data_IF_792168876449
#
_entry.id   IF_792168876449
#
_cell.length_a   1.000
_cell.length_b   1.000
_cell.length_c   1.000
_cell.angle_alpha   90.00
_cell.angle_beta   90.00
_cell.angle_gamma   90.00
#
_symmetry.space_group_name_H-M   'P 1'
#
loop_
_entity.id
_entity.type
_entity.pdbx_description
1 polymer ?
#
# COMPACT_ATOMS: atom_id res chain seq x y z
N UNK A 1 -47.86 21.22 22.43
CA UNK A 1 -46.66 21.99 23.65
C UNK A 1 -45.64 21.91 23.53
N UNK A 2 -44.85 23.07 23.95
CA UNK A 2 -43.36 23.31 23.39
C UNK A 2 -42.59 22.36 24.74
N UNK A 3 -41.39 22.58 24.50
CA UNK A 3 -39.96 22.14 25.12
C UNK A 3 -39.79 23.20 26.01
N UNK A 4 -39.30 22.81 26.89
CA UNK A 4 -38.73 23.70 28.27
C UNK A 4 -36.84 23.63 28.08
N UNK A 5 -36.69 24.51 27.81
CA UNK A 5 -35.10 25.13 27.41
C UNK A 5 -34.78 25.23 28.95
N UNK A 6 -33.48 24.50 29.55
CA UNK A 6 -32.62 25.00 30.98
C UNK A 6 -30.82 25.54 30.08
N UNK A 7 -31.12 27.06 30.78
CA UNK A 7 -30.03 27.78 30.60
C UNK A 7 -29.36 27.78 32.06
N UNK A 8 -28.02 28.15 32.18
CA UNK A 8 -27.37 28.15 33.66
C UNK A 8 -27.39 29.27 34.41
N UNK A 9 -26.83 29.45 35.53
CA UNK A 9 -25.95 30.41 36.16
C UNK A 9 -26.96 30.99 37.36
N UNK A 10 -26.30 30.42 38.76
CA UNK A 10 -26.09 31.63 40.07
C UNK A 10 -25.65 30.66 40.75
N UNK A 11 -24.10 30.96 41.35
CA UNK A 11 -23.47 31.95 41.86
C UNK A 11 -23.59 31.72 43.36
N UNK A 12 -22.41 31.37 43.96
CA UNK A 12 -21.75 31.96 45.28
C UNK A 12 -22.34 31.55 46.52
N UNK A 13 -21.25 31.08 47.26
CA UNK A 13 -21.24 30.80 48.95
C UNK A 13 -20.34 30.19 49.78
N UNK A 14 -19.26 30.56 49.96
CA UNK A 14 -18.54 29.63 50.52
C UNK A 14 -18.41 29.07 51.97
N UNK A 15 -17.07 28.24 52.28
CA UNK A 15 -16.60 27.33 53.58
C UNK A 15 -15.70 26.45 53.75
N UNK A 16 -14.24 27.00 54.55
CA UNK A 16 -13.36 26.47 54.88
C UNK A 16 -14.20 25.25 56.07
N UNK A 17 -12.80 24.29 56.10
CA UNK A 17 -12.18 24.55 57.32
C UNK A 17 -10.46 23.53 57.06
N UNK A 18 -10.05 24.28 58.31
CA UNK A 18 -8.65 23.88 58.66
C UNK A 18 -8.97 22.20 59.22
N UNK A 19 -7.44 21.74 59.29
CA UNK A 19 -7.16 20.75 60.09
C UNK A 19 -5.45 20.19 60.17
N UNK A 20 -4.40 21.10 60.60
CA UNK A 20 -3.30 20.64 60.95
C UNK A 20 -3.36 19.87 63.07
N UNK A 21 -3.18 18.83 62.98
CA UNK A 21 -2.53 18.23 64.29
C UNK A 21 -1.94 17.23 63.63
N UNK A 22 -0.41 16.54 63.96
CA UNK A 22 0.26 15.22 63.47
C UNK A 22 0.39 14.43 64.73
N UNK A 23 0.18 13.16 64.46
CA UNK A 23 2.07 13.11 65.07
C UNK A 23 2.77 11.60 64.19
N UNK A 24 4.03 11.41 64.02
CA UNK A 24 5.18 11.41 63.42
C UNK A 24 5.04 9.47 63.35
N UNK A 25 4.87 8.53 62.39
CA UNK A 25 5.57 7.17 62.54
C UNK A 25 6.69 6.96 61.20
N UNK A 26 8.24 6.91 61.78
CA UNK A 26 8.96 6.62 61.00
C UNK A 26 9.09 5.23 60.15
N UNK A 27 8.39 5.22 58.57
CA UNK A 27 8.60 3.97 57.91
C UNK A 27 9.97 3.93 57.15
N UNK A 28 10.36 3.23 57.59
CA UNK A 28 11.93 2.88 56.66
C UNK A 28 11.48 2.73 55.29
N UNK A 29 12.10 3.05 54.34
CA UNK A 29 11.72 2.82 52.76
C UNK A 29 12.82 1.86 52.50
N UNK A 30 12.58 0.62 51.77
CA UNK A 30 12.87 -0.53 51.69
C UNK A 30 14.43 -0.43 50.56
N UNK A 31 16.10 -0.29 51.14
CA UNK A 31 16.86 0.68 49.91
C UNK A 31 16.78 -0.66 48.54
N UNK A 32 17.47 0.03 47.68
CA UNK A 32 17.53 -0.30 46.35
C UNK A 32 18.24 -1.38 46.32
N UNK A 33 18.86 -1.99 46.93
CA UNK A 33 20.43 -2.99 46.80
C UNK A 33 18.96 -4.59 46.84
N UNK A 34 18.36 -4.31 47.92
CA UNK A 34 17.02 -5.34 47.91
C UNK A 34 16.33 -5.95 46.48
N UNK A 35 15.99 -4.84 45.58
CA UNK A 35 14.95 -4.97 44.53
C UNK A 35 15.61 -5.73 43.20
N UNK A 36 17.28 -5.24 43.59
CA UNK A 36 18.55 -5.63 42.37
C UNK A 36 18.26 -7.20 42.90
N UNK A 37 18.78 -7.97 44.20
CA UNK A 37 19.16 -8.68 44.35
C UNK A 37 18.01 -9.38 43.96
N UNK A 38 16.71 -9.49 44.02
CA UNK A 38 14.95 -10.05 43.69
C UNK A 38 15.14 -10.10 42.28
N UNK A 39 15.26 -9.28 41.63
CA UNK A 39 15.44 -9.30 40.03
C UNK A 39 16.31 -10.32 39.59
N UNK A 40 17.74 -10.26 40.43
CA UNK A 40 18.74 -10.95 39.88
C UNK A 40 18.13 -12.87 40.37
N UNK A 41 17.77 -12.72 41.07
CA UNK A 41 17.56 -14.52 41.60
C UNK A 41 16.03 -14.60 40.97
N UNK A 42 15.52 -14.37 40.53
CA UNK A 42 14.31 -14.02 39.69
C UNK A 42 14.47 -14.61 38.05
N UNK A 43 15.85 -13.93 37.91
CA UNK A 43 16.38 -14.01 36.39
C UNK A 43 17.30 -15.41 36.37
N UNK A 44 17.47 -15.71 37.37
CA UNK A 44 18.55 -16.92 37.73
C UNK A 44 17.73 -18.23 37.59
N UNK A 45 16.43 -18.25 38.06
CA UNK A 45 15.24 -19.40 38.57
C UNK A 45 14.72 -19.64 37.17
N UNK A 46 14.61 -18.35 35.91
CA UNK A 46 13.64 -18.27 35.27
C UNK A 46 14.83 -19.53 34.19
N UNK A 47 15.98 -18.93 34.23
CA UNK A 47 16.84 -19.81 33.39
C UNK A 47 17.14 -21.45 33.45
N UNK A 48 17.12 -21.44 35.21
CA UNK A 48 17.35 -22.89 35.39
C UNK A 48 16.02 -23.58 34.73
N UNK A 49 14.84 -23.43 34.43
CA UNK A 49 13.77 -24.02 34.54
C UNK A 49 13.75 -23.93 33.32
N UNK A 50 14.43 -22.51 32.42
CA UNK A 50 14.56 -23.40 30.78
C UNK A 50 15.56 -24.49 30.32
N UNK A 51 16.69 -24.11 30.79
CA UNK A 51 17.51 -25.20 30.83
C UNK A 51 17.06 -26.62 31.63
N UNK A 52 16.26 -27.05 32.56
CA UNK A 52 15.50 -27.94 32.58
C UNK A 52 14.31 -28.85 31.52
N UNK A 53 13.43 -27.82 30.57
CA UNK A 53 12.96 -27.85 29.74
C UNK A 53 13.57 -28.61 28.51
N UNK A 54 14.69 -28.10 28.00
CA UNK A 54 15.33 -28.79 27.00
C UNK A 54 16.16 -29.94 27.43
N UNK A 55 16.44 -30.35 28.43
CA UNK A 55 16.80 -31.77 29.08
C UNK A 55 15.66 -32.66 28.59
N UNK A 56 14.45 -32.29 29.01
CA UNK A 56 13.56 -33.06 28.90
C UNK A 56 13.07 -33.60 27.55
N UNK A 57 13.18 -32.49 26.50
CA UNK A 57 12.86 -32.58 25.22
C UNK A 57 13.96 -33.69 24.53
N UNK A 58 15.00 -33.47 25.02
CA UNK A 58 16.11 -34.59 24.48
C UNK A 58 16.06 -35.92 24.95
N UNK A 59 15.55 -36.04 26.40
CA UNK A 59 15.10 -37.67 26.49
C UNK A 59 13.96 -38.20 26.00
N UNK A 60 12.97 -37.14 25.43
CA UNK A 60 11.84 -37.72 24.82
C UNK A 60 11.82 -38.48 23.28
N UNK A 61 12.92 -37.68 22.34
CA UNK A 61 13.73 -37.86 20.89
C UNK A 61 14.16 -38.91 20.87
N UNK A 62 15.27 -39.61 22.07
CA UNK A 62 15.49 -40.83 22.36
C UNK A 62 15.25 -42.18 22.54
N UNK A 63 13.50 -41.66 22.96
CA UNK A 63 12.82 -43.09 23.37
C UNK A 63 11.86 -43.17 22.45
N UNK A 64 11.62 -42.56 20.98
CA UNK A 64 11.10 -43.47 19.38
C UNK A 64 11.91 -44.22 18.89
N UNK A 65 13.26 -44.33 19.30
CA UNK A 65 14.40 -45.11 17.98
C UNK A 65 14.94 -46.29 18.89
N UNK A 66 13.92 -47.05 19.95
CA UNK A 66 14.04 -48.85 20.40
C UNK A 66 13.71 -50.07 19.54
N UNK A 67 14.96 -50.51 18.88
CA UNK A 67 13.95 -51.55 18.10
C UNK A 67 15.10 -52.81 17.28
N UNK A 68 15.49 -53.23 18.40
CA UNK A 68 16.56 -54.49 17.75
C UNK A 68 17.47 -54.69 17.54
N UNK A 69 18.82 -55.51 17.78
CA UNK A 69 20.01 -55.63 17.38
C UNK A 69 20.44 -56.87 16.00
N UNK A 70 21.30 -56.78 15.57
CA UNK A 70 22.41 -57.98 14.98
C UNK A 70 23.46 -57.51 13.81
N UNK A 71 24.44 -58.04 13.70
CA UNK A 71 25.78 -57.94 13.49
C UNK A 71 26.34 -57.25 12.39
N UNK A 72 27.73 -57.47 12.31
CA UNK A 72 28.58 -56.23 11.40
C UNK A 72 29.34 -57.34 10.57
N UNK A 73 29.31 -56.21 9.12
CA UNK A 73 30.46 -56.71 8.50
C UNK A 73 30.48 -55.47 7.14
N UNK A 74 32.18 -54.85 7.17
CA UNK A 74 32.59 -54.24 6.06
C UNK A 74 32.28 -53.60 4.88
N UNK A 75 33.52 -52.94 4.32
CA UNK A 75 33.73 -52.43 3.94
C UNK A 75 32.96 -51.77 2.55
N UNK A 76 32.77 -50.45 1.32
CA UNK A 76 34.06 -49.60 1.41
C UNK A 76 33.27 -48.37 0.90
N UNK A 77 33.84 -47.38 1.25
CA UNK A 77 34.67 -46.69 0.78
C UNK A 77 33.95 -45.53 -0.26
N UNK A 78 34.38 -44.00 -0.22
CA UNK A 78 34.47 -42.85 -0.90
C UNK A 78 33.75 -41.24 -0.58
N UNK A 79 34.52 -40.68 -0.60
CA UNK A 79 34.47 -39.46 -1.31
C UNK A 79 33.46 -38.42 -0.81
N UNK A 80 34.07 -37.54 0.75
CA UNK A 80 33.86 -36.01 -0.28
C UNK A 80 33.04 -34.53 0.35
N UNK A 81 33.77 -34.22 1.57
CA UNK A 81 33.38 -33.24 2.24
C UNK A 81 33.10 -32.25 1.31
N UNK A 82 31.97 -31.07 1.46
CA UNK A 82 32.13 -29.72 1.83
C UNK A 82 30.46 -28.98 2.12
N UNK A 83 30.44 -28.64 3.41
CA UNK A 83 30.65 -27.08 3.63
C UNK A 83 29.32 -26.19 3.17
N UNK A 84 28.05 -26.07 4.26
CA UNK A 84 28.04 -24.48 4.58
C UNK A 84 26.76 -23.92 3.89
N UNK A 85 25.78 -23.99 4.71
CA UNK A 85 25.08 -22.49 4.47
C UNK A 85 24.09 -22.18 3.64
N UNK A 86 22.89 -21.94 3.99
CA UNK A 86 22.16 -20.73 2.87
C UNK A 86 20.64 -20.75 2.39
N UNK A 87 19.73 -20.47 2.97
CA UNK A 87 18.99 -19.71 2.07
C UNK A 87 17.66 -20.20 1.70
N UNK A 88 16.55 -20.00 2.89
CA UNK A 88 15.70 -19.63 1.93
C UNK A 88 15.02 -18.80 0.96
N UNK A 89 14.34 -19.42 -0.24
CA UNK A 89 13.40 -18.50 -1.11
C UNK A 89 12.65 -19.13 -1.61
N UNK A 90 11.64 -18.62 -1.41
CA UNK A 90 10.52 -18.70 -2.86
C UNK A 90 8.95 -18.22 -2.65
N UNK A 91 8.74 -16.86 -2.75
CA UNK A 91 7.54 -16.16 -2.69
C UNK A 91 6.93 -15.56 -3.40
N UNK A 92 7.14 -15.92 -4.50
CA UNK A 92 7.34 -14.87 -5.82
C UNK A 92 6.01 -13.72 -5.65
N UNK A 93 6.58 -13.20 -5.70
CA UNK A 93 5.33 -11.72 -6.29
C UNK A 93 5.82 -10.94 -7.55
N UNK A 94 5.03 -10.55 -8.39
CA UNK A 94 5.74 -10.33 -9.70
C UNK A 94 6.73 -8.80 -9.17
N UNK A 95 7.52 -9.01 -9.62
CA UNK A 95 8.77 -7.80 -9.60
C UNK A 95 7.68 -6.65 -9.88
N UNK A 96 8.00 -5.14 -9.33
CA UNK A 96 7.70 -4.04 -9.49
C UNK A 96 8.07 -3.73 -10.34
N UNK A 97 9.02 -4.25 -11.18
CA UNK A 97 9.79 -3.64 -12.27
C UNK A 97 9.05 -3.02 -13.53
N UNK A 98 7.42 -3.34 -13.79
CA UNK A 98 6.97 -2.66 -15.29
C UNK A 98 5.48 -2.06 -15.24
N UNK A 99 5.90 -1.03 -14.53
CA UNK A 99 4.79 -0.01 -13.92
C UNK A 99 5.12 1.55 -15.00
N UNK A 100 6.64 1.50 -15.51
CA UNK A 100 7.37 2.43 -15.26
C UNK A 100 7.98 2.85 -17.00
N UNK A 101 7.29 2.77 -17.87
CA UNK A 101 7.83 2.85 -19.72
C UNK A 101 6.64 2.38 -20.61
N UNK A 102 5.80 3.62 -21.07
CA UNK A 102 5.08 3.37 -22.02
C UNK A 102 4.62 4.95 -23.08
N UNK A 103 5.14 5.96 -23.74
CA UNK A 103 5.09 6.59 -24.27
C UNK A 103 6.28 6.66 -25.75
N UNK A 104 5.19 6.54 -26.62
CA UNK A 104 5.81 6.56 -28.14
C UNK A 104 5.26 5.49 -29.23
N UNK A 105 4.69 6.40 -30.60
CA UNK A 105 3.93 5.62 -30.99
C UNK A 105 4.52 4.83 -32.41
N UNK A 106 4.07 4.27 -33.32
CA UNK A 106 4.12 3.72 -34.63
C UNK A 106 4.80 3.27 -35.40
N UNK A 107 4.15 2.04 -35.56
CA UNK A 107 4.24 1.26 -36.93
C UNK A 107 5.70 0.14 -37.17
N UNK A 108 4.96 -1.14 -37.08
CA UNK A 108 6.39 -1.90 -38.50
C UNK A 108 5.48 -3.88 -37.29
N UNK A 109 4.98 -4.31 -38.46
CA UNK A 109 4.72 -5.99 -38.10
C UNK A 109 5.25 -6.84 -38.15
N UNK A 110 5.15 -8.49 -38.06
CA UNK A 110 5.81 -9.65 -38.48
C UNK A 110 5.21 -10.19 -37.22
N UNK A 111 4.55 -11.66 -37.69
CA UNK A 111 3.62 -12.64 -36.70
C UNK A 111 4.68 -13.83 -36.07
N UNK A 112 3.90 -13.70 -34.89
CA UNK A 112 3.99 -15.21 -34.48
C UNK A 112 3.30 -15.78 -33.62
N UNK A 113 2.28 -16.80 -33.75
CA UNK A 113 0.98 -16.95 -33.30
C UNK A 113 1.55 -17.81 -31.86
N UNK A 114 0.90 -17.21 -30.46
CA UNK A 114 0.87 -17.92 -29.75
C UNK A 114 -0.80 -18.30 -29.22
N UNK A 115 -1.40 -19.27 -29.50
CA UNK A 115 -2.77 -19.62 -29.13
C UNK A 115 -3.42 -19.35 -27.74
N UNK A 116 -3.49 -18.28 -27.46
CA UNK A 116 -4.03 -18.14 -26.27
C UNK A 116 -6.07 -19.00 -26.34
N UNK A 117 -5.76 -20.10 -25.84
CA UNK A 117 -7.00 -21.34 -25.68
C UNK A 117 -8.20 -20.55 -24.83
N UNK A 118 -9.12 -19.80 -25.35
CA UNK A 118 -10.23 -19.38 -24.65
C UNK A 118 -10.81 -21.21 -24.01
N UNK A 119 -11.58 -20.22 -22.74
CA UNK A 119 -12.11 -22.26 -21.76
C UNK A 119 -13.05 -22.76 -22.52
N UNK A 120 -13.97 -21.73 -23.57
CA UNK A 120 -15.38 -22.21 -23.90
C UNK A 120 -15.23 -22.47 -25.19
N UNK A 121 -14.24 -22.91 -25.99
CA UNK A 121 -14.22 -23.35 -27.08
C UNK A 121 -14.48 -24.63 -27.36
N UNK A 122 -15.75 -25.08 -27.70
CA UNK A 122 -16.40 -26.27 -28.30
C UNK A 122 -16.41 -27.71 -27.35
N UNK A 123 -16.80 -28.44 -28.09
CA UNK A 123 -17.08 -29.85 -27.66
C UNK A 123 -15.49 -30.58 -27.49
N UNK A 124 -14.29 -29.92 -27.62
CA UNK A 124 -13.23 -30.69 -27.17
C UNK A 124 -12.38 -30.69 -26.08
N UNK A 125 -12.47 -31.87 -25.23
CA UNK A 125 -11.37 -31.70 -24.22
C UNK A 125 -11.40 -30.65 -22.90
N UNK A 126 -12.08 -30.40 -22.16
CA UNK A 126 -11.65 -28.90 -21.34
C UNK A 126 -10.29 -29.39 -20.55
N UNK A 127 -8.94 -28.19 -21.07
CA UNK A 127 -7.99 -28.89 -20.64
C UNK A 127 -7.93 -28.96 -19.20
N UNK A 128 -7.36 -30.25 -18.91
CA UNK A 128 -6.84 -30.62 -17.25
C UNK A 128 -6.75 -29.10 -16.44
N UNK A 129 -5.74 -28.44 -16.92
CA UNK A 129 -5.91 -26.99 -16.46
C UNK A 129 -6.77 -26.56 -15.87
N UNK A 130 -7.77 -26.10 -17.34
CA UNK A 130 -8.72 -25.09 -17.00
C UNK A 130 -10.24 -26.51 -15.76
N UNK A 131 -9.94 -27.15 -15.68
CA UNK A 131 -10.52 -28.13 -14.73
C UNK A 131 -10.81 -28.05 -13.29
N UNK A 132 -8.99 -27.97 -13.18
CA UNK A 132 -8.58 -27.82 -12.09
C UNK A 132 -8.97 -26.22 -11.61
N UNK A 133 -8.76 -25.30 -12.15
CA UNK A 133 -9.41 -24.14 -12.10
C UNK A 133 -10.77 -23.66 -11.77
N UNK A 134 -11.88 -24.74 -12.54
CA UNK A 134 -13.25 -24.55 -12.33
C UNK A 134 -13.10 -25.75 -10.80
N UNK A 135 -12.42 -26.82 -10.32
CA UNK A 135 -12.57 -27.04 -9.26
C UNK A 135 -12.55 -25.59 -8.11
N UNK A 136 -11.28 -25.13 -8.09
CA UNK A 136 -10.57 -24.07 -7.09
C UNK A 136 -12.04 -23.25 -7.45
N UNK A 137 -12.33 -22.75 -8.29
CA UNK A 137 -13.60 -21.65 -8.13
C UNK A 137 -15.17 -22.35 -7.46
N UNK A 138 -14.82 -23.48 -6.71
CA UNK A 138 -16.08 -24.23 -6.43
C UNK A 138 -15.61 -24.09 -4.94
N UNK A 139 -14.79 -24.51 -5.06
CA UNK A 139 -13.89 -24.96 -3.73
C UNK A 139 -13.87 -23.36 -2.45
N UNK A 140 -13.79 -22.18 -3.36
CA UNK A 140 -14.30 -20.90 -2.61
C UNK A 140 -15.50 -20.79 -1.76
N UNK A 141 -16.08 -21.49 -2.55
CA UNK A 141 -17.61 -21.51 -1.58
C UNK A 141 -17.50 -22.22 -0.34
N UNK A 142 -17.18 -22.80 -0.20
CA UNK A 142 -17.02 -24.08 0.57
C UNK A 142 -15.58 -23.11 1.92
N UNK A 143 -16.25 -23.24 3.07
CA UNK A 143 -15.43 -22.40 4.06
C UNK A 143 -14.22 -22.91 4.80
N UNK A 144 -14.36 -24.41 3.94
CA UNK A 144 -13.16 -25.36 4.52
C UNK A 144 -12.24 -25.28 3.68
N UNK A 145 -12.57 -25.02 2.59
CA UNK A 145 -11.68 -25.31 1.62
C UNK A 145 -11.21 -24.02 1.00
N UNK A 146 -11.66 -23.39 1.14
CA UNK A 146 -11.47 -22.23 0.62
C UNK A 146 -10.47 -21.20 0.94
N UNK A 147 -9.49 -21.66 1.92
CA UNK A 147 -8.20 -21.10 2.45
C UNK A 147 -7.43 -21.52 1.13
N UNK A 148 -7.05 -22.63 1.02
CA UNK A 148 -6.22 -23.21 0.02
C UNK A 148 -6.34 -22.67 -1.82
N UNK A 149 -8.15 -23.32 -1.86
CA UNK A 149 -8.58 -22.65 -3.01
C UNK A 149 -7.62 -21.32 -3.69
N UNK A 150 -8.35 -20.30 -2.34
CA UNK A 150 -7.80 -18.84 -2.94
C UNK A 150 -5.85 -18.91 -3.02
N UNK A 151 -5.75 -19.81 -2.39
CA UNK A 151 -4.13 -19.57 -2.37
C UNK A 151 -3.60 -20.24 -3.93
N UNK A 152 -3.81 -21.07 -4.08
CA UNK A 152 -3.74 -21.78 -6.06
C UNK A 152 -4.55 -20.70 -7.15
N UNK A 153 -5.64 -20.26 -6.46
CA UNK A 153 -6.26 -19.05 -7.79
C UNK A 153 -5.09 -18.09 -8.19
N UNK A 154 -5.05 -17.66 -6.64
CA UNK A 154 -4.13 -16.42 -6.62
C UNK A 154 -2.60 -16.36 -7.40
N UNK A 155 -1.97 -17.70 -7.89
CA UNK A 155 -0.64 -18.06 -8.10
C UNK A 155 -1.04 -18.11 -9.78
N UNK A 156 -2.08 -18.58 -9.77
CA UNK A 156 -2.35 -19.06 -11.59
C UNK A 156 -3.28 -17.41 -12.33
N UNK A 157 -3.49 -16.84 -11.52
CA UNK A 157 -3.79 -15.55 -11.89
C UNK A 157 -3.31 -14.51 -13.32
N UNK A 158 -2.08 -14.97 -13.31
CA UNK A 158 -1.53 -14.40 -14.36
C UNK A 158 -1.30 -15.51 -15.75
N UNK A 159 -1.80 -16.91 -15.67
CA UNK A 159 -1.72 -18.08 -16.92
C UNK A 159 -2.98 -18.09 -16.85
N UNK A 160 -4.15 -17.39 -16.37
CA UNK A 160 -5.43 -17.44 -16.83
C UNK A 160 -6.50 -16.42 -17.06
N UNK A 161 -6.22 -16.15 -18.65
CA UNK A 161 -6.25 -14.76 -18.99
C UNK A 161 -8.43 -14.07 -18.50
N UNK A 162 -8.81 -15.64 -18.97
CA UNK A 162 -10.55 -15.49 -18.50
C UNK A 162 -10.49 -15.47 -17.29
N UNK A 163 -10.07 -15.88 -16.09
CA UNK A 163 -10.33 -15.47 -14.98
C UNK A 163 -10.87 -14.65 -14.06
N UNK A 164 -11.05 -13.29 -14.67
CA UNK A 164 -11.33 -12.21 -13.81
C UNK A 164 -13.17 -12.54 -14.23
N UNK A 165 -13.31 -12.75 -15.29
CA UNK A 165 -14.33 -12.76 -16.11
C UNK A 165 -15.39 -14.18 -15.25
N UNK A 166 -14.46 -15.55 -15.28
CA UNK A 166 -15.20 -16.94 -14.21
C UNK A 166 -15.36 -15.78 -12.52
N UNK A 167 -14.58 -15.60 -11.86
CA UNK A 167 -14.39 -15.04 -10.73
C UNK A 167 -15.58 -14.10 -10.58
N UNK A 168 -16.19 -13.57 -11.30
CA UNK A 168 -17.39 -12.62 -11.83
C UNK A 168 -18.53 -13.37 -11.88
N UNK A 169 -18.51 -14.07 -12.67
CA UNK A 169 -19.77 -14.55 -13.21
C UNK A 169 -19.91 -16.04 -12.53
N UNK A 170 -19.06 -16.51 -11.37
CA UNK A 170 -19.62 -17.63 -10.94
C UNK A 170 -20.41 -17.00 -9.75
N UNK A 171 -21.81 -18.01 -9.60
CA UNK A 171 -22.64 -17.94 -8.37
C UNK A 171 -21.62 -17.69 -7.57
N UNK A 172 -21.93 -16.77 -5.90
CA UNK A 172 -21.22 -16.88 -4.87
C UNK A 172 -20.29 -16.33 -4.56
N UNK A 173 -19.12 -16.88 -5.78
CA UNK A 173 -17.79 -16.34 -5.56
C UNK A 173 -17.29 -15.06 -4.83
N UNK A 174 -17.89 -13.80 -5.44
CA UNK A 174 -17.71 -12.41 -5.52
C UNK A 174 -18.42 -11.90 -3.81
N UNK A 175 -19.05 -12.61 -3.66
CA UNK A 175 -20.37 -12.83 -2.27
C UNK A 175 -18.49 -13.75 -0.93
N UNK A 176 -18.29 -14.68 -1.66
CA UNK A 176 -17.23 -15.05 -1.07
C UNK A 176 -15.73 -14.77 -0.61
N UNK A 177 -15.30 -13.69 -1.51
CA UNK A 177 -13.95 -12.88 -1.67
C UNK A 177 -14.41 -11.32 -0.73
N UNK A 178 -15.78 -11.21 -0.80
CA UNK A 178 -16.12 -10.24 -0.03
C UNK A 178 -16.17 -10.55 1.37
N UNK A 179 -16.37 -11.62 1.95
CA UNK A 179 -16.52 -12.63 2.99
C UNK A 179 -15.23 -12.68 3.61
N UNK A 180 -14.12 -12.51 2.91
CA UNK A 180 -12.61 -13.17 3.65
C UNK A 180 -12.50 -11.40 3.86
N UNK A 181 -12.79 -10.48 2.98
CA UNK A 181 -12.22 -8.96 3.72
C UNK A 181 -13.17 -8.66 4.74
N UNK A 182 -14.76 -9.20 4.47
CA UNK A 182 -15.11 -8.93 5.99
C UNK A 182 -14.32 -9.00 7.14
N UNK A 183 -14.48 -10.29 7.14
CA UNK A 183 -13.68 -11.34 8.39
C UNK A 183 -12.72 -10.92 9.48
N UNK A 184 -11.72 -9.74 8.42
CA UNK A 184 -10.52 -9.26 8.67
C UNK A 184 -11.20 -8.18 9.93
N UNK A 185 -11.87 -7.46 9.53
CA UNK A 185 -12.46 -5.85 10.26
C UNK A 185 -12.42 -6.03 11.55
N UNK A 186 -12.70 -7.30 12.61
CA UNK A 186 -12.44 -7.31 13.94
C UNK A 186 -11.32 -7.05 14.33
N UNK A 187 -10.12 -7.84 13.44
CA UNK A 187 -9.09 -7.67 13.74
C UNK A 187 -8.02 -6.35 13.09
N UNK A 188 -8.42 -5.61 12.84
CA UNK A 188 -8.01 -4.19 12.65
C UNK A 188 -7.89 -3.07 13.76
N UNK A 189 -8.69 -3.23 14.80
CA UNK A 189 -8.83 -2.84 16.03
C UNK A 189 -9.28 -2.97 17.31
N UNK A 190 -8.51 -3.71 17.97
CA UNK A 190 -7.37 -3.05 18.30
C UNK A 190 -6.69 -4.21 17.42
N UNK A 191 -5.05 -3.67 16.89
CA UNK A 191 -4.52 -4.76 15.50
C UNK A 191 -4.15 -5.99 16.21
N UNK A 192 -5.19 -6.46 15.58
CA UNK A 192 -4.52 -8.52 16.10
C UNK A 192 -4.74 -8.96 14.99
N UNK A 193 -4.09 -8.39 13.94
CA UNK A 193 -3.75 -9.03 12.50
C UNK A 193 -2.59 -10.09 12.42
N UNK A 194 -3.15 -11.20 12.64
CA UNK A 194 -1.55 -12.28 12.30
C UNK A 194 -1.16 -11.70 10.97
N UNK A 195 -0.01 -13.23 10.63
CA UNK A 195 0.17 -13.07 9.62
C UNK A 195 -0.56 -14.14 8.94
N UNK A 196 -0.40 -14.96 9.12
CA UNK A 196 -1.55 -16.46 8.30
C UNK A 196 -2.84 -15.55 7.67
N UNK A 197 -3.75 -14.50 9.18
CA UNK A 197 -4.67 -14.11 8.26
C UNK A 197 -4.64 -13.05 7.35
N UNK A 198 -3.80 -12.16 7.47
CA UNK A 198 -2.95 -11.04 6.41
C UNK A 198 -2.93 -12.06 5.32
N UNK A 199 -2.21 -12.83 5.18
CA UNK A 199 -1.39 -13.86 4.01
C UNK A 199 -3.37 -14.63 3.12
N UNK A 200 -4.06 -14.91 3.75
CA UNK A 200 -5.44 -15.36 3.28
C UNK A 200 -6.20 -14.80 2.80
N UNK A 201 -6.40 -13.20 3.50
CA UNK A 201 -6.84 -12.13 2.58
C UNK A 201 -6.78 -11.67 1.51
N UNK A 202 -4.85 -11.48 1.59
CA UNK A 202 -4.09 -10.66 0.55
C UNK A 202 -4.33 -11.80 -0.66
N UNK A 203 -4.81 -13.23 -0.70
CA UNK A 203 -4.55 -13.83 -1.67
C UNK A 203 -6.24 -14.00 -2.40
N UNK A 204 -7.54 -13.53 -1.81
CA UNK A 204 -8.35 -12.60 -2.15
C UNK A 204 -9.00 -11.36 -2.66
N UNK A 205 -7.73 -10.57 -2.23
CA UNK A 205 -7.16 -9.16 -2.86
C UNK A 205 -6.67 -9.54 -3.97
N UNK A 206 -6.02 -10.35 -4.58
CA UNK A 206 -4.93 -10.43 -5.29
C UNK A 206 -6.06 -11.22 -7.14
N UNK A 207 -7.48 -11.43 -6.32
CA UNK A 207 -8.02 -12.27 -7.35
C UNK A 207 -8.84 -10.76 -7.63
N UNK A 208 -9.66 -9.86 -6.35
CA UNK A 208 -9.87 -8.91 -7.12
C UNK A 208 -9.15 -8.00 -7.34
N UNK A 209 -7.68 -7.95 -7.44
CA UNK A 209 -7.06 -7.24 -8.44
C UNK A 209 -7.28 -7.69 -10.12
N UNK A 210 -7.74 -8.85 -10.17
CA UNK A 210 -7.46 -9.18 -11.41
C UNK A 210 -8.93 -9.32 -12.26
N UNK A 211 -9.72 -8.86 -11.16
CA UNK A 211 -11.16 -8.40 -11.60
C UNK A 211 -11.48 -7.28 -12.05
N UNK A 212 -10.50 -6.27 -11.07
CA UNK A 212 -10.40 -4.70 -11.46
C UNK A 212 -9.64 -4.19 -12.50
N UNK A 213 -8.58 -5.48 -12.79
CA UNK A 213 -7.68 -5.06 -14.22
C UNK A 213 -8.28 -5.85 -15.36
N UNK A 214 -9.59 -6.10 -15.45
CA UNK A 214 -9.87 -6.99 -16.80
C UNK A 214 -11.41 -6.32 -17.21
N UNK A 215 -10.92 -5.30 -19.00
CA UNK A 215 -11.70 -4.57 -19.21
C UNK A 215 -13.54 -4.62 -19.29
N UNK A 216 -14.32 -5.86 -19.32
CA UNK A 216 -15.47 -6.52 -18.81
C UNK A 216 -16.23 -6.52 -17.70
N UNK A 217 -14.99 -6.51 -16.38
CA UNK A 217 -15.61 -6.74 -14.93
C UNK A 217 -15.37 -5.25 -14.10
N UNK A 218 -14.31 -4.62 -14.90
CA UNK A 218 -14.01 -3.13 -14.56
C UNK A 218 -15.06 -2.32 -14.00
N UNK A 219 -15.63 -2.61 -14.93
CA UNK A 219 -16.71 -1.36 -14.89
C UNK A 219 -17.92 -1.78 -13.50
N UNK A 220 -18.05 -3.46 -13.88
CA UNK A 220 -19.22 -4.02 -12.99
C UNK A 220 -18.61 -3.84 -11.48
N UNK A 221 -17.56 -3.95 -11.28
CA UNK A 221 -16.47 -4.06 -10.09
C UNK A 221 -16.42 -2.41 -9.48
N UNK A 222 -16.33 -1.67 -10.46
CA UNK A 222 -17.02 -0.19 -9.86
C UNK A 222 -18.07 -0.25 -9.80
N UNK A 223 -18.97 -0.12 -10.18
CA UNK A 223 -20.66 -0.01 -10.24
C UNK A 223 -21.11 -0.84 -8.62
N UNK A 224 -20.27 -2.12 -8.51
CA UNK A 224 -20.88 -2.34 -7.28
C UNK A 224 -20.06 -1.35 -5.61
N UNK A 225 -19.22 -1.09 -6.08
CA UNK A 225 -18.75 0.31 -5.17
C UNK A 225 -17.50 -1.14 -4.69
N UNK A 226 -17.26 -1.90 -4.64
CA UNK A 226 -16.13 -2.99 -4.29
C UNK A 226 -14.70 -2.36 -3.62
N UNK A 227 -14.59 -1.29 -4.26
CA UNK A 227 -13.26 -0.70 -3.79
C UNK A 227 -13.12 -0.31 -2.19
N UNK A 228 -14.61 0.28 -1.77
CA UNK A 228 -15.05 0.85 -0.63
C UNK A 228 -14.50 -0.11 0.63
N UNK A 229 -14.49 -1.66 0.65
CA UNK A 229 -14.41 -2.28 1.18
C UNK A 229 -13.08 -2.20 1.40
N UNK A 230 -12.06 -1.60 0.84
CA UNK A 230 -10.80 -1.38 0.89
C UNK A 230 -9.94 -0.89 2.02
N UNK A 231 -10.82 0.51 2.04
CA UNK A 231 -10.83 1.63 2.40
C UNK A 231 -10.32 1.55 4.14
N UNK A 232 -11.24 0.61 5.17
CA UNK A 232 -10.57 0.10 6.40
C UNK A 232 -9.38 -0.78 6.48
N UNK A 233 -8.83 -1.29 5.41
CA UNK A 233 -7.53 -1.41 5.50
C UNK A 233 -6.40 -0.41 5.29
N UNK A 234 -6.58 0.08 4.44
CA UNK A 234 -5.79 1.65 3.98
C UNK A 234 -5.78 2.31 4.97
N UNK A 235 -6.63 2.52 5.79
CA UNK A 235 -6.81 3.66 7.28
C UNK A 235 -6.30 3.20 8.08
N UNK A 236 -5.65 1.57 7.95
CA UNK A 236 -4.58 1.33 9.47
C UNK A 236 -3.00 1.80 9.49
N UNK A 237 -2.73 2.17 10.46
CA UNK A 237 -1.43 2.78 11.09
C UNK A 237 -0.29 1.93 11.52
N UNK A 238 -0.67 0.73 11.79
CA UNK A 238 0.57 -0.33 12.16
C UNK A 238 1.21 -0.93 11.73
N UNK A 239 2.60 -0.53 11.81
CA UNK A 239 4.18 -0.89 10.66
C UNK A 239 4.37 -2.63 11.31
N UNK A 240 3.81 -3.07 11.64
CA UNK A 240 3.77 -4.62 11.66
C UNK A 240 4.02 -4.80 10.33
N UNK A 241 4.49 -6.75 10.12
CA UNK A 241 4.64 -6.80 8.80
C UNK A 241 3.17 -7.22 7.87
N UNK A 242 2.22 -8.15 8.57
CA UNK A 242 0.83 -8.20 8.59
C UNK A 242 -0.11 -6.79 7.65
N UNK A 243 0.25 -5.99 8.80
CA UNK A 243 -0.13 -4.68 8.03
C UNK A 243 0.25 -4.15 7.16
N UNK A 244 1.36 -3.95 6.92
CA UNK A 244 2.23 -3.42 5.50
C UNK A 244 1.97 -4.02 4.19
N UNK A 245 1.78 -5.98 4.52
CA UNK A 245 1.38 -6.70 3.37
C UNK A 245 0.17 -6.28 2.78
N UNK A 246 -1.28 -6.06 4.22
CA UNK A 246 -2.13 -6.00 3.81
C UNK A 246 -2.64 -4.67 2.60
N UNK A 247 -2.05 -3.38 3.54
CA UNK A 247 -2.09 -2.26 2.88
C UNK A 247 -1.28 -1.70 1.47
N UNK A 248 -0.23 -2.86 1.04
CA UNK A 248 0.37 -3.03 0.32
C UNK A 248 -0.76 -3.18 -1.00
N UNK A 249 -1.11 -4.57 -0.56
CA UNK A 249 -2.02 -5.58 -1.73
C UNK A 249 -3.12 -4.51 -2.10
N UNK A 250 -4.13 -3.62 -1.07
CA UNK A 250 -5.14 -3.56 -1.36
C UNK A 250 -4.95 -1.96 -1.94
N UNK A 251 -3.66 -1.34 -1.95
CA UNK A 251 -3.59 -0.54 -2.67
C UNK A 251 -3.41 -0.66 -4.43
N UNK A 252 -2.65 -2.23 -4.19
CA UNK A 252 -2.39 -2.85 -5.69
C UNK A 252 -3.87 -2.88 -6.44
N UNK A 253 -4.96 -3.06 -6.05
CA UNK A 253 -5.95 -3.11 -5.93
C UNK A 253 -6.98 -1.80 -6.68
N UNK A 254 -6.81 -1.08 -6.10
CA UNK A 254 -6.80 0.64 -6.41
C UNK A 254 -5.74 0.88 -7.51
N UNK A 255 -4.48 0.50 -7.97
CA UNK A 255 -3.81 1.05 -8.83
C UNK A 255 -3.98 0.16 -9.63
N UNK A 256 -4.53 -1.14 -10.16
CA UNK A 256 -5.02 -1.91 -11.20
C UNK A 256 -6.33 -1.06 -11.45
N UNK A 257 -7.09 -0.63 -11.10
CA UNK A 257 -8.49 0.50 -11.93
C UNK A 257 -7.56 1.69 -12.29
N UNK A 258 -7.08 2.08 -11.62
CA UNK A 258 -6.50 3.69 -12.06
C UNK A 258 -5.40 3.48 -13.15
N UNK A 259 -4.81 2.22 -13.72
CA UNK A 259 -3.72 1.87 -14.74
C UNK A 259 -4.69 2.01 -15.97
N UNK A 260 -5.90 2.09 -16.24
CA UNK A 260 -6.35 2.39 -17.45
C UNK A 260 -7.04 3.63 -18.20
N UNK A 261 -6.24 4.37 -17.00
CA UNK A 261 -7.19 6.46 -17.61
C UNK A 261 -8.14 6.39 -17.92
N UNK A 262 -9.15 5.63 -16.89
CA UNK A 262 -10.92 5.76 -17.14
C UNK A 262 -11.11 6.88 -16.26
N UNK A 263 -11.46 7.90 -16.58
CA UNK A 263 -12.08 8.98 -15.74
C UNK A 263 -13.59 8.85 -15.12
N UNK A 264 -14.06 7.80 -15.64
CA UNK A 264 -15.28 7.12 -14.43
C UNK A 264 -14.49 6.90 -13.17
N UNK A 265 -13.33 5.99 -13.14
CA UNK A 265 -13.03 5.76 -12.05
C UNK A 265 -11.98 6.73 -10.86
N UNK A 266 -11.96 7.51 -11.88
CA UNK A 266 -11.53 8.76 -11.39
C UNK A 266 -12.42 9.49 -10.37
N UNK A 267 -13.49 9.71 -10.92
CA UNK A 267 -14.14 10.53 -10.54
C UNK A 267 -14.84 9.99 -9.68
N UNK A 268 -14.91 8.22 -9.38
CA UNK A 268 -15.66 7.64 -8.39
C UNK A 268 -14.46 7.69 -7.30
N UNK A 269 -13.05 7.60 -7.24
CA UNK A 269 -12.23 7.89 -6.12
C UNK A 269 -11.96 9.31 -5.54
N UNK A 270 -12.37 10.04 -6.51
CA UNK A 270 -12.46 11.62 -5.92
C UNK A 270 -13.73 11.96 -5.11
N UNK A 271 -14.67 10.93 -5.38
CA UNK A 271 -16.29 11.30 -4.31
C UNK A 271 -16.06 10.40 -3.30
N UNK A 272 -15.12 9.53 -2.62
CA UNK A 272 -14.51 8.28 -1.77
C UNK A 272 -13.68 8.98 -0.88
N UNK A 273 -12.54 9.83 -1.25
CA UNK A 273 -11.57 10.10 -0.07
C UNK A 273 -10.66 9.27 -0.14
N UNK A 274 -10.03 8.99 -1.42
CA UNK A 274 -8.60 8.39 -1.70
C UNK A 274 -7.60 9.08 -1.24
N UNK A 275 -7.68 9.98 -2.09
CA UNK A 275 -6.59 11.05 -1.73
C UNK A 275 -5.89 11.26 -0.41
N UNK A 276 -6.51 11.46 0.41
CA UNK A 276 -6.58 11.54 1.92
C UNK A 276 -5.68 10.49 2.56
N UNK A 277 -6.27 9.05 2.03
CA UNK A 277 -5.48 7.60 2.45
C UNK A 277 -4.09 7.75 1.69
N UNK A 278 -4.04 7.93 0.30
CA UNK A 278 -2.39 7.51 -0.32
C UNK A 278 -1.85 8.74 0.47
N UNK A 279 -2.07 9.99 0.30
CA UNK A 279 -1.08 11.08 1.17
C UNK A 279 -0.40 10.78 2.30
N UNK A 280 -1.34 10.11 3.28
CA UNK A 280 -0.46 9.08 4.38
C UNK A 280 0.17 8.13 4.35
N UNK A 281 -0.15 7.23 3.07
CA UNK A 281 0.60 6.31 2.70
C UNK A 281 2.19 6.83 2.44
N UNK A 282 2.11 7.88 1.75
CA UNK A 282 2.88 8.56 0.99
C UNK A 282 3.90 8.93 2.25
N UNK A 283 3.74 9.53 3.00
CA UNK A 283 4.56 10.40 4.06
C UNK A 283 4.77 8.90 4.62
N UNK A 284 4.26 8.17 4.94
CA UNK A 284 5.11 6.90 6.57
C UNK A 284 4.92 5.84 6.51
N UNK A 285 4.58 5.61 4.87
CA UNK A 285 4.27 3.76 4.96
C UNK A 285 5.51 3.43 4.19
N UNK A 286 5.72 1.88 4.25
CA UNK A 286 6.75 1.44 3.46
C UNK A 286 7.03 2.21 2.28
N UNK A 287 8.35 1.81 1.66
CA UNK A 287 9.46 2.23 -0.05
C UNK A 287 8.11 2.00 -0.92
N UNK A 288 7.82 0.57 -0.92
CA UNK A 288 6.75 0.01 -1.87
C UNK A 288 4.98 0.32 -1.66
N UNK A 289 5.03 0.50 -0.31
CA UNK A 289 3.35 1.17 -0.67
C UNK A 289 3.31 2.59 -0.76
N UNK A 290 4.34 3.40 -0.41
CA UNK A 290 4.69 4.95 -0.89
C UNK A 290 4.58 4.92 -2.65
N UNK A 291 5.64 4.07 -3.11
CA UNK A 291 5.43 3.79 -4.60
C UNK A 291 3.91 3.74 -5.31
N UNK A 292 3.06 2.57 -4.89
CA UNK A 292 2.06 2.72 -5.32
C UNK A 292 1.20 3.58 -4.79
N UNK A 293 0.93 3.96 -3.73
CA UNK A 293 0.19 5.41 -3.90
C UNK A 293 0.28 6.55 -3.90
N UNK A 294 2.01 7.03 -4.54
CA UNK A 294 2.13 8.32 -5.61
C UNK A 294 1.68 7.70 -6.57
N UNK A 295 1.95 6.56 -7.57
CA UNK A 295 1.41 5.98 -8.60
C UNK A 295 0.00 6.36 -8.83
N UNK A 296 -1.19 6.14 -7.32
CA UNK A 296 -2.41 5.99 -7.79
C UNK A 296 -2.31 8.14 -8.20
N UNK A 297 -2.15 8.28 -6.31
CA UNK A 297 -1.98 10.16 -6.99
C UNK A 297 -1.44 10.57 -8.27
N UNK A 298 -0.53 9.92 -8.82
CA UNK A 298 -0.30 10.67 -10.25
C UNK A 298 -1.35 10.60 -11.37
N UNK A 299 -1.89 9.79 -11.54
CA UNK A 299 -3.12 9.03 -12.40
C UNK A 299 -4.39 9.83 -12.13
N UNK A 300 -4.34 10.11 -10.88
CA UNK A 300 -5.87 10.97 -10.59
C UNK A 300 -5.26 12.41 -10.98
N UNK A 301 -4.04 12.68 -10.93
CA UNK A 301 -3.76 14.38 -11.88
C UNK A 301 -3.43 14.54 -12.67
N UNK A 302 -3.16 13.03 -13.68
CA UNK A 302 -3.04 13.32 -15.10
C UNK A 302 -4.63 13.36 -15.63
N UNK A 303 -5.63 12.69 -14.94
CA UNK A 303 -7.10 13.43 -15.22
C UNK A 303 -7.11 15.09 -15.28
N UNK A 304 -7.84 15.63 -16.18
CA UNK A 304 -8.49 16.91 -15.82
C UNK A 304 -9.07 17.19 -14.49
N UNK A 305 -10.66 16.51 -14.50
CA UNK A 305 -10.94 16.59 -13.00
C UNK A 305 -10.46 16.54 -11.85
N UNK A 306 -9.04 15.43 -12.32
CA UNK A 306 -8.61 15.22 -10.55
C UNK A 306 -7.44 15.96 -9.94
N UNK A 307 -7.39 16.65 -11.27
CA UNK A 307 -6.32 18.23 -11.58
C UNK A 307 -6.96 19.33 -10.92
N UNK A 308 -8.51 19.51 -11.53
CA UNK A 308 -9.10 20.84 -11.11
C UNK A 308 -9.68 20.65 -9.68
N UNK A 309 -10.08 19.40 -9.00
CA UNK A 309 -10.57 19.00 -7.53
C UNK A 309 -9.12 19.42 -6.63
N UNK A 310 -8.01 18.51 -7.02
CA UNK A 310 -6.89 18.71 -5.96
C UNK A 310 -6.55 20.56 -5.87
N UNK A 311 -6.34 20.70 -7.16
CA UNK A 311 -6.13 22.19 -7.20
C UNK A 311 -7.31 23.54 -6.93
N UNK A 312 -8.60 23.29 -6.65
CA UNK A 312 -9.34 23.91 -6.49
C UNK A 312 -9.42 24.56 -5.26
N UNK A 313 -9.24 24.11 -3.67
CA UNK A 313 -8.85 24.90 -2.80
C UNK A 313 -7.57 25.04 -2.37
N UNK A 314 -7.20 25.73 -1.59
CA UNK A 314 -5.30 25.79 -1.53
C UNK A 314 -5.09 25.08 -0.16
N UNK A 315 -6.45 24.47 0.63
CA UNK A 315 -6.09 23.65 1.28
C UNK A 315 -5.78 21.73 0.64
N UNK A 316 -6.73 21.49 -0.31
CA UNK A 316 -6.26 20.27 -1.01
C UNK A 316 -4.60 20.37 -1.95
N UNK A 317 -4.42 21.38 -2.60
CA UNK A 317 -3.32 21.45 -2.83
C UNK A 317 -2.03 21.78 -1.72
N UNK A 318 -2.35 22.35 -0.67
CA UNK A 318 -1.65 22.40 0.42
C UNK A 318 -1.26 21.06 0.96
N UNK A 319 -1.79 20.27 1.19
CA UNK A 319 -1.98 18.96 1.15
C UNK A 319 -1.40 18.06 0.68
N UNK A 320 -1.17 18.29 -0.64
CA UNK A 320 -0.48 17.54 -2.06
C UNK A 320 0.85 17.79 -1.99
N UNK A 321 0.86 19.08 -1.93
CA UNK A 321 1.97 20.06 -2.02
C UNK A 321 3.34 20.06 -0.98
N UNK A 322 2.63 19.61 0.33
CA UNK A 322 3.69 19.49 1.75
C UNK A 322 3.97 18.06 1.50
N UNK A 323 3.28 17.21 1.40
CA UNK A 323 3.49 15.54 1.26
C UNK A 323 4.96 15.05 0.25
N UNK A 324 4.64 16.09 -0.69
CA UNK A 324 5.39 15.60 -2.44
C UNK A 324 6.99 16.16 -1.76
N UNK A 325 6.56 17.74 -1.14
CA UNK A 325 7.71 18.14 -0.64
C UNK A 325 8.27 17.42 0.47
N UNK A 326 8.02 17.11 1.15
CA UNK A 326 8.23 16.21 2.41
C UNK A 326 9.02 14.98 1.85
N UNK A 327 8.43 14.56 0.93
CA UNK A 327 9.22 12.88 0.07
C UNK A 327 10.33 13.68 -0.84
N UNK A 328 10.26 14.52 -1.46
CA UNK A 328 11.58 15.24 -2.18
C UNK A 328 12.81 15.55 -1.02
N UNK A 329 12.52 16.03 0.00
CA UNK A 329 13.59 15.82 1.43
C UNK A 329 13.96 14.63 1.41
N UNK A 330 12.84 13.55 1.64
CA UNK A 330 13.70 12.36 1.97
C UNK A 330 14.66 11.62 1.27
N UNK A 331 14.31 11.55 -0.31
CA UNK A 331 14.64 11.15 -1.60
C UNK A 331 16.37 11.93 -1.69
N UNK A 332 17.25 12.67 -0.73
CA UNK A 332 18.11 13.74 -1.34
C UNK A 332 18.98 12.42 -0.30
N UNK A 333 18.55 11.53 0.31
CA UNK A 333 19.58 10.52 1.30
C UNK A 333 19.26 9.61 0.69
N UNK A 334 17.92 9.04 0.06
CA UNK A 334 17.30 7.41 0.10
C UNK A 334 17.66 7.33 -1.49
N UNK A 335 17.53 8.20 -2.41
CA UNK A 335 18.27 7.86 -3.76
C UNK A 335 17.20 7.46 -4.52
N UNK A 336 15.79 6.88 -4.53
CA UNK A 336 15.27 5.81 -4.49
C UNK A 336 14.48 7.05 -6.31
N UNK A 337 14.83 6.44 -7.11
CA UNK A 337 14.72 6.94 -8.47
C UNK A 337 13.65 6.80 -8.80
N UNK A 338 12.45 5.54 -8.45
CA UNK A 338 11.60 5.59 -9.20
C UNK A 338 10.06 6.23 -8.00
N UNK A 339 10.69 6.42 -6.98
CA UNK A 339 9.86 7.44 -6.23
C UNK A 339 9.87 8.94 -6.93
N UNK A 340 10.83 9.27 -7.09
CA UNK A 340 11.37 10.59 -7.72
C UNK A 340 10.95 10.72 -8.89
N UNK A 341 10.70 10.03 -9.56
CA UNK A 341 10.05 9.74 -11.08
C UNK A 341 8.62 10.31 -11.31
N UNK A 342 7.90 9.52 -9.97
CA UNK A 342 6.82 9.60 -9.95
C UNK A 342 6.43 11.33 -9.02
N UNK A 343 6.76 11.67 -8.37
CA UNK A 343 7.52 13.23 -7.62
C UNK A 343 7.44 14.09 -8.44
N UNK A 344 8.42 14.08 -9.57
CA UNK A 344 8.44 14.98 -10.72
C UNK A 344 7.54 15.04 -11.43
N UNK A 345 6.90 13.95 -12.02
CA UNK A 345 5.48 14.14 -12.66
C UNK A 345 4.44 15.11 -12.23
N UNK A 346 4.42 14.60 -10.80
CA UNK A 346 3.25 15.03 -10.17
C UNK A 346 3.52 17.03 -9.70
N UNK A 347 4.44 17.58 -9.67
CA UNK A 347 4.93 18.77 -9.78
C UNK A 347 4.49 19.40 -10.87
N UNK A 348 5.22 18.52 -12.01
CA UNK A 348 4.94 18.87 -13.57
C UNK A 348 3.69 19.36 -14.00
N UNK A 349 2.44 18.28 -13.74
CA UNK A 349 1.23 17.71 -13.54
C UNK A 349 0.22 18.88 -13.11
N UNK A 350 0.98 19.70 -11.66
CA UNK A 350 0.15 20.44 -10.80
C UNK A 350 0.77 21.89 -11.58
N UNK A 351 1.86 22.37 -12.22
CA UNK A 351 1.97 23.57 -12.92
C UNK A 351 1.22 23.39 -14.41
N UNK A 352 0.53 22.68 -14.49
CA UNK A 352 -0.36 22.64 -15.94
C UNK A 352 -1.62 23.85 -15.33
N UNK A 353 -1.90 23.61 -14.15
CA UNK A 353 -3.00 24.72 -13.34
C UNK A 353 -2.23 25.89 -13.38
N UNK A 354 -2.99 27.37 -13.20
CA UNK A 354 -2.38 28.51 -13.15
C UNK A 354 -1.88 28.89 -11.82
N UNK A 355 -3.16 28.48 -10.78
CA UNK A 355 -2.91 28.98 -9.70
C UNK A 355 -1.88 28.05 -8.88
N UNK A 356 -2.13 26.68 -9.20
CA UNK A 356 -0.96 25.79 -8.67
C UNK A 356 0.69 26.54 -8.82
N UNK A 357 0.53 26.65 -10.64
CA UNK A 357 1.96 27.05 -11.42
C UNK A 357 1.92 28.28 -10.70
N UNK A 358 1.48 29.19 -9.92
CA UNK A 358 2.10 30.59 -9.01
C UNK A 358 2.39 29.95 -7.40
N UNK A 359 1.91 29.17 -7.39
CA UNK A 359 1.92 28.40 -5.81
C UNK A 359 3.48 27.90 -5.63
N UNK A 360 3.43 26.95 -6.59
CA UNK A 360 4.75 26.52 -6.92
C UNK A 360 6.10 27.11 -7.10
N UNK A 361 6.11 28.42 -7.80
CA UNK A 361 6.96 29.24 -8.15
C UNK A 361 7.63 29.83 -6.45
N UNK A 362 7.05 29.64 -5.29
CA UNK A 362 7.11 29.97 -4.75
C UNK A 362 7.72 28.76 -3.37
N UNK A 363 7.14 27.71 -3.45
CA UNK A 363 7.00 26.80 -3.32
C UNK A 363 7.45 25.60 -3.15
N UNK A 364 8.09 25.45 -4.55
CA UNK A 364 8.66 24.05 -5.37
C UNK A 364 9.95 23.87 -4.13
N UNK A 365 10.42 22.54 -3.60
CA UNK A 365 11.62 22.35 -3.34
C UNK A 365 13.02 22.41 -3.87
N UNK A 366 14.07 23.51 -3.34
CA UNK A 366 15.40 23.06 -3.42
C UNK A 366 15.77 22.43 -4.48
N UNK A 367 16.12 20.99 -3.90
CA UNK A 367 16.44 19.42 -4.28
C UNK A 367 16.23 19.29 -6.24
N UNK A 368 15.03 20.10 -6.43
CA UNK A 368 14.72 19.78 -7.60
C UNK A 368 14.83 21.25 -8.47
N UNK A 369 15.33 22.16 -7.70
CA UNK A 369 15.83 23.22 -8.49
C UNK A 369 17.28 23.13 -8.63
N UNK A 370 18.39 22.49 -8.01
CA UNK A 370 19.30 22.47 -8.33
C UNK A 370 19.89 21.07 -8.69
N UNK A 371 20.95 21.04 -8.57
CA UNK A 371 21.61 19.87 -9.40
C UNK A 371 21.56 18.56 -8.77
N UNK A 372 20.67 18.81 -6.94
CA UNK A 372 21.19 17.61 -6.32
C UNK A 372 20.57 15.98 -7.17
N UNK A 373 19.44 16.00 -8.04
CA UNK A 373 19.23 14.81 -7.88
C UNK A 373 19.95 14.39 -9.70
N UNK A 374 20.99 15.52 -10.03
CA UNK A 374 21.89 15.10 -11.42
C UNK A 374 22.43 13.85 -11.80
N UNK A 375 23.15 13.46 -10.49
CA UNK A 375 23.55 12.20 -10.52
C UNK A 375 22.65 10.76 -10.28
N UNK A 376 21.39 10.90 -9.73
CA UNK A 376 20.21 9.98 -9.74
C UNK A 376 19.77 10.04 -11.16
N UNK A 377 19.69 11.00 -11.65
CA UNK A 377 18.78 11.16 -13.03
C UNK A 377 20.01 10.49 -14.41
N UNK A 378 20.76 10.54 -13.85
CA UNK A 378 22.19 10.74 -15.11
C UNK A 378 21.54 9.40 -16.05
N UNK A 379 20.93 8.10 -15.69
CA UNK A 379 20.32 7.13 -16.90
C UNK A 379 18.63 7.45 -17.12
N UNK A 380 18.27 8.49 -16.75
CA UNK A 380 16.61 8.49 -16.55
C UNK A 380 16.44 9.75 -17.51
N UNK A 381 16.63 9.99 -18.92
CA UNK A 381 16.62 10.72 -19.48
C UNK A 381 14.52 11.33 -19.61
N UNK A 382 14.03 10.52 -19.17
CA UNK A 382 12.79 11.03 -19.50
C UNK A 382 12.63 11.78 -17.91
N UNK A 383 12.76 11.16 -16.87
CA UNK A 383 12.66 12.25 -15.49
C UNK A 383 13.86 13.83 -16.24
N UNK A 384 14.72 14.07 -16.48
CA UNK A 384 15.36 14.46 -16.64
C UNK A 384 14.59 15.76 -17.67
N UNK A 385 13.94 15.17 -18.69
CA UNK A 385 13.19 16.09 -19.70
C UNK A 385 11.49 16.73 -18.94
N UNK A 386 11.61 16.02 -17.90
CA UNK A 386 9.91 16.32 -17.23
C UNK A 386 10.65 17.37 -16.27
N UNK A 387 11.82 17.04 -15.20
CA UNK A 387 12.13 18.02 -15.04
C UNK A 387 12.41 19.17 -15.52
N UNK A 388 12.99 19.46 -16.37
CA UNK A 388 13.29 20.72 -17.14
C UNK A 388 12.09 21.23 -17.57
N UNK A 389 11.25 20.53 -18.28
CA UNK A 389 9.87 21.35 -18.85
C UNK A 389 9.41 21.75 -17.33
N UNK A 390 9.02 21.06 -15.97
CA UNK A 390 8.70 21.54 -14.87
C UNK A 390 9.35 23.28 -14.46
N UNK A 391 10.75 22.89 -15.00
CA UNK A 391 11.10 24.01 -14.30
C UNK A 391 10.91 25.58 -15.56
N UNK A 392 10.80 25.04 -16.82
CA UNK A 392 10.75 25.97 -17.53
C UNK A 392 9.56 26.56 -17.42
N UNK A 393 8.08 25.80 -17.19
CA UNK A 393 6.87 26.04 -16.59
C UNK A 393 6.83 26.98 -15.72
N UNK A 394 7.94 27.22 -14.56
CA UNK A 394 7.82 27.99 -13.29
C UNK A 394 8.62 29.48 -14.10
N UNK A 395 9.66 29.21 -14.61
CA UNK A 395 10.05 30.13 -15.12
C UNK A 395 10.01 31.48 -15.81
N UNK A 396 8.74 30.59 -16.98
CA UNK A 396 7.78 31.54 -17.45
C UNK A 396 7.11 32.87 -16.67
N UNK A 397 7.69 34.30 -16.88
CA UNK A 397 7.14 35.56 -16.31
C UNK A 397 6.14 35.33 -17.07
N UNK A 398 4.45 35.22 -16.86
CA UNK A 398 4.02 35.72 -17.48
C UNK A 398 3.96 37.11 -16.87
N UNK A 399 4.26 38.14 -17.87
CA UNK A 399 4.30 39.71 -18.19
C UNK A 399 2.68 40.19 -18.34
N UNK A 400 1.99 40.74 -17.46
CA UNK A 400 0.53 41.18 -17.88
C UNK A 400 0.69 41.83 -18.72
N UNK A 401 -0.15 42.05 -19.55
CA UNK A 401 -0.41 42.57 -20.85
C UNK A 401 -0.66 44.03 -20.56
N UNK A 402 0.57 44.24 -21.15
CA UNK A 402 0.69 45.97 -20.55
C UNK A 402 -0.28 46.00 -22.29
N UNK A 403 -1.23 46.53 -22.58
CA UNK A 403 -1.91 47.14 -24.18
C UNK A 403 -1.11 48.51 -23.88
N UNK A 404 -0.47 48.82 -24.96
CA UNK A 404 -0.15 50.01 -25.35
C UNK A 404 -1.10 50.68 -25.88
N UNK A 405 -1.98 51.53 -24.73
CA UNK A 405 -3.06 52.58 -25.62
C UNK A 405 -2.55 53.94 -26.02
N UNK A 406 -2.16 53.96 -27.05
CA UNK A 406 -1.37 55.25 -27.91
C UNK A 406 -2.28 55.06 -28.63
N UNK A 407 -3.26 55.90 -29.00
CA UNK A 407 -3.89 56.88 -29.73
C UNK A 407 -4.61 58.17 -29.39
N UNK A 408 -3.55 59.04 -30.24
CA UNK A 408 -3.47 60.71 -30.16
C UNK A 408 -4.83 61.22 -30.39
N UNK A 409 -5.28 62.14 -29.57
CA UNK A 409 -6.47 63.10 -29.41
C UNK A 409 -5.70 64.28 -31.03
N UNK A 410 -6.47 64.37 -32.40
CA UNK A 410 -6.42 65.50 -33.04
C UNK A 410 -7.81 66.01 -33.22
N UNK A 411 -7.37 67.50 -32.16
CA UNK A 411 -8.49 68.57 -32.87
C UNK A 411 -8.11 69.26 -34.44
N UNK A 412 -9.20 69.75 -34.93
CA UNK A 412 -9.03 70.51 -35.70
C UNK A 412 -10.51 70.62 -36.51
N UNK A 413 -11.30 71.63 -35.87
CA UNK A 413 -12.21 72.84 -36.12
C UNK A 413 -12.51 72.77 -37.58
N UNK A 414 -13.16 73.25 -38.44
CA UNK A 414 -14.43 74.91 -37.91
C UNK A 414 -15.57 74.23 -37.67
#
# INVERSE_FOLDING_TARGET
MQPHMFNPYAAGGGGQPDWQHHPSSTMHAPSHQQFAQHQAAAAANAAAQQQQQQQQQQQHYGRMNGGTPNPPSSMSGGLGAALGGGGGRDSAFPSAHDMGSGMGGSSGGGGGGGVGGSIFSGPGEVNEDNKRVLEWIAQVLNASTREGALLELSKKREQVPELALILWHSFGVMTSLLQEIISVYPLLNPSQLTAAASNRVCNALALLQCVASHSETRGLFLGAHIPLFLYPFLNTTSKSRPFEYLRLTSLGVIGALVKNDSSEVINFLLTTEIIPLCLRIMETGSELSKTVAIFIVQKILLDDMGLQYICQTYERFYAVGTVLSNMVTQLVDQQTVRLLKHVVRCFLRLSDNARAREALRQCLPEPLRDATFSPVLRDDAATKRCLAQLLLALSDQAEPTMQPSYGHQQSLLP
#
